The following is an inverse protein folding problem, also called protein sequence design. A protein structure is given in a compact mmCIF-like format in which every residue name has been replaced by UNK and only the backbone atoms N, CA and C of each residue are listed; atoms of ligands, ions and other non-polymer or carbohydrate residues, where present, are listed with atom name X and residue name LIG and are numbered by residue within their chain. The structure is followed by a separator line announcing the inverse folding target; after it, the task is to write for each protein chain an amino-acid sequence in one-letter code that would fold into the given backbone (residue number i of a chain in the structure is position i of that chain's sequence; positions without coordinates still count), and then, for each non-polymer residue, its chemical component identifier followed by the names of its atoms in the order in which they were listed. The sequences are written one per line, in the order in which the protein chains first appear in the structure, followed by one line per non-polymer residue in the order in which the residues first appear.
data_IF_257361627907
#
_entry.id   IF_257361627907
#
_cell.length_a   1.000
_cell.length_b   1.000
_cell.length_c   1.000
_cell.angle_alpha   90.00
_cell.angle_beta   90.00
_cell.angle_gamma   90.00
#
_symmetry.space_group_name_H-M   'P 1'
#
loop_
_entity.id
_entity.type
_entity.pdbx_description
1 polymer ?
#
# COMPACT_ATOMS: atom_id res chain seq x y z
N UNK A 1 -8.11 8.35 -18.69
CA UNK A 1 -8.92 8.51 -19.40
C UNK A 1 -8.83 7.30 -20.70
N UNK A 2 -9.97 7.35 -20.92
CA UNK A 2 -10.45 5.87 -21.54
C UNK A 2 -11.66 6.73 -22.68
N UNK A 3 -11.53 5.51 -23.79
CA UNK A 3 -11.96 6.21 -25.35
C UNK A 3 -13.69 5.62 -24.96
N UNK A 4 -13.92 4.16 -24.29
CA UNK A 4 -15.25 3.71 -23.81
C UNK A 4 -15.14 3.34 -22.39
N UNK A 5 -16.64 4.09 -21.36
CA UNK A 5 -16.27 3.39 -20.11
C UNK A 5 -17.98 2.84 -20.02
N UNK A 6 -17.88 1.60 -19.56
CA UNK A 6 -19.61 0.96 -18.71
C UNK A 6 -19.22 0.57 -17.65
N UNK A 7 -19.44 1.25 -16.37
CA UNK A 7 -19.91 1.36 -15.31
C UNK A 7 -21.39 0.88 -15.08
N UNK A 8 -21.19 -0.32 -14.15
CA UNK A 8 -22.58 -0.92 -13.66
C UNK A 8 -23.21 -0.29 -12.56
N UNK A 9 -24.48 -0.90 -11.86
CA UNK A 9 -24.94 0.14 -10.53
C UNK A 9 -23.81 -0.17 -9.57
N UNK A 10 -23.52 1.01 -9.12
CA UNK A 10 -22.94 1.43 -7.95
C UNK A 10 -23.92 1.87 -6.40
N UNK A 11 -23.24 1.24 -5.39
CA UNK A 11 -25.23 2.01 -4.44
C UNK A 11 -24.16 3.16 -3.62
N UNK A 12 -22.71 2.94 -4.13
CA UNK A 12 -21.79 4.24 -2.98
C UNK A 12 -20.32 4.31 -3.59
N UNK A 13 -19.70 5.30 -3.25
CA UNK A 13 -18.43 5.53 -3.80
C UNK A 13 -17.60 6.11 -2.75
N UNK A 14 -16.52 5.13 -2.11
CA UNK A 14 -15.85 5.57 -0.74
C UNK A 14 -14.77 5.91 -1.81
N UNK A 15 -13.68 6.76 -0.98
CA UNK A 15 -12.60 7.21 -1.60
C UNK A 15 -11.58 7.96 -0.20
N UNK A 16 -10.29 7.20 -0.11
CA UNK A 16 -9.49 7.60 0.60
C UNK A 16 -8.27 8.09 -0.35
N UNK A 17 -8.00 9.30 -0.53
CA UNK A 17 -7.23 9.50 -1.69
C UNK A 17 -6.47 11.10 -0.91
N UNK A 18 -5.19 11.12 -1.05
CA UNK A 18 -4.83 11.71 -0.49
C UNK A 18 -4.58 12.45 1.03
N UNK A 19 -3.14 13.08 1.43
CA UNK A 19 -3.21 13.33 3.29
C UNK A 19 -3.92 14.57 3.04
N UNK A 20 -5.12 15.04 3.78
CA UNK A 20 -5.38 16.24 4.02
C UNK A 20 -4.94 16.30 5.87
N UNK A 21 -3.63 17.68 5.66
CA UNK A 21 -3.11 17.89 6.70
C UNK A 21 -4.34 18.04 7.78
N UNK A 22 -5.05 17.57 8.83
CA UNK A 22 -6.14 18.60 9.76
C UNK A 22 -5.12 19.04 11.42
N UNK A 23 -4.22 19.78 10.17
CA UNK A 23 -3.47 21.04 11.52
C UNK A 23 -4.61 21.38 12.84
N UNK A 24 -5.39 21.51 12.34
CA UNK A 24 -6.51 22.30 13.13
C UNK A 24 -7.05 21.20 14.30
N UNK A 25 -6.76 20.25 13.84
CA UNK A 25 -7.40 18.95 15.17
C UNK A 25 -6.67 18.80 15.90
N UNK A 26 -5.39 18.44 15.89
CA UNK A 26 -4.01 18.10 16.41
C UNK A 26 -3.72 16.68 16.07
N UNK A 27 -4.81 16.04 15.21
CA UNK A 27 -4.77 14.79 15.03
C UNK A 27 -2.97 14.33 13.61
N UNK A 28 -2.66 13.18 13.90
CA UNK A 28 -2.00 12.43 13.19
C UNK A 28 -2.51 12.39 11.84
N UNK A 29 -1.90 12.42 10.51
CA UNK A 29 -2.05 12.52 9.39
C UNK A 29 -2.14 10.58 9.15
N UNK A 30 -1.51 10.06 9.97
CA UNK A 30 -1.88 8.72 9.91
C UNK A 30 -3.07 8.39 11.10
N UNK A 31 -3.56 9.06 11.49
CA UNK A 31 -4.51 8.53 12.85
C UNK A 31 -5.93 9.07 11.59
N UNK A 32 -6.34 9.74 10.68
CA UNK A 32 -7.19 10.54 9.83
C UNK A 32 -7.12 9.21 8.46
N UNK A 33 -6.14 9.40 8.62
CA UNK A 33 -6.15 7.86 7.27
C UNK A 33 -6.46 7.06 7.80
N UNK A 34 -6.25 6.05 8.79
CA UNK A 34 -6.43 5.08 9.59
C UNK A 34 -8.27 5.07 9.87
N UNK A 35 -8.92 5.98 10.30
CA UNK A 35 -9.98 6.73 10.21
C UNK A 35 -10.81 6.41 9.18
N UNK A 36 -10.44 7.25 8.53
CA UNK A 36 -11.30 6.93 7.00
C UNK A 36 -11.37 5.51 6.38
N UNK A 37 -10.15 5.35 6.57
CA UNK A 37 -10.13 3.55 6.12
C UNK A 37 -10.69 2.71 6.92
N UNK A 38 -10.68 2.52 7.79
CA UNK A 38 -11.57 2.23 8.65
C UNK A 38 -13.40 2.25 8.90
N UNK A 39 -13.29 3.36 8.04
CA UNK A 39 -14.92 3.85 7.71
C UNK A 39 -15.25 3.08 6.71
N UNK A 40 -14.42 3.13 5.59
CA UNK A 40 -14.76 2.08 4.56
C UNK A 40 -14.67 0.67 4.57
N UNK A 41 -13.86 -0.23 5.67
CA UNK A 41 -13.70 -1.30 5.71
C UNK A 41 -15.30 -1.86 6.37
N UNK A 42 -15.87 -0.73 7.05
CA UNK A 42 -16.97 -1.39 7.91
C UNK A 42 -18.18 -1.15 6.86
N UNK A 43 -18.23 -0.10 6.20
CA UNK A 43 -19.37 0.64 5.23
C UNK A 43 -19.82 -0.06 3.89
N UNK A 44 -18.35 -0.06 3.47
CA UNK A 44 -18.63 -0.57 1.91
C UNK A 44 -18.86 -1.95 1.65
N UNK A 45 -19.57 -2.48 0.80
CA UNK A 45 -20.38 -3.74 0.49
C UNK A 45 -19.99 -3.85 -1.20
N UNK A 46 -20.44 -4.92 -1.34
CA UNK A 46 -20.38 -5.84 -3.05
C UNK A 46 -20.87 -4.98 -3.85
N UNK A 47 -21.59 -3.97 -3.75
CA UNK A 47 -21.90 -2.79 -4.92
C UNK A 47 -21.19 -1.93 -4.55
N UNK A 48 -20.41 -1.60 -3.84
CA UNK A 48 -20.52 -0.26 -3.70
C UNK A 48 -18.95 -0.55 -4.45
N UNK A 49 -18.04 1.16 -5.24
CA UNK A 49 -16.63 1.44 -5.41
C UNK A 49 -15.83 1.96 -4.78
N UNK A 50 -14.69 1.46 -4.15
CA UNK A 50 -13.88 1.81 -3.65
C UNK A 50 -12.41 2.01 -3.90
N UNK A 51 -11.88 3.40 -3.85
CA UNK A 51 -10.46 4.43 -4.21
C UNK A 51 -10.14 4.57 -3.31
N UNK A 52 -8.82 3.86 -2.91
CA UNK A 52 -7.56 3.49 -2.23
C UNK A 52 -6.26 4.20 -2.80
N UNK A 53 -5.69 5.31 -2.40
CA UNK A 53 -4.16 6.58 -2.76
C UNK A 53 -3.25 5.70 -1.91
N UNK A 54 -2.48 4.79 -2.19
CA UNK A 54 -1.37 5.15 -0.65
C UNK A 54 -1.54 4.69 -0.03
N UNK A 55 -1.99 4.34 0.87
CA UNK A 55 -2.26 3.86 2.20
C UNK A 55 -1.10 3.30 2.93
N UNK A 56 -0.84 3.47 4.17
CA UNK A 56 0.49 3.50 4.85
C UNK A 56 1.69 4.38 5.01
N UNK A 57 1.71 5.52 4.61
CA UNK A 57 2.69 6.57 4.24
C UNK A 57 3.20 7.34 5.71
N UNK A 58 2.19 7.23 6.50
CA UNK A 58 2.33 8.32 8.20
C UNK A 58 2.90 6.74 8.93
N UNK A 59 3.14 6.42 9.08
CA UNK A 59 3.85 5.22 9.95
C UNK A 59 4.97 4.50 9.34
N UNK A 60 6.13 3.91 10.32
CA UNK A 60 6.83 2.84 9.98
C UNK A 60 6.56 2.11 8.74
N UNK A 61 7.56 1.34 7.81
CA UNK A 61 7.62 1.12 6.50
C UNK A 61 6.93 -0.37 6.53
N UNK A 62 7.36 -0.99 7.88
CA UNK A 62 6.58 -2.60 7.72
C UNK A 62 5.40 -2.65 8.46
N UNK A 63 5.01 -1.30 9.17
CA UNK A 63 3.34 -1.38 9.91
C UNK A 63 2.67 -0.68 8.58
N UNK A 64 3.17 0.26 7.84
CA UNK A 64 2.10 0.65 6.50
C UNK A 64 2.22 -0.66 5.46
N UNK A 65 2.70 -1.19 5.32
CA UNK A 65 3.18 -2.06 4.39
C UNK A 65 1.84 -3.28 4.98
N UNK A 66 2.32 -4.12 6.20
CA UNK A 66 1.22 -5.00 7.14
C UNK A 66 -0.63 -4.34 6.88
N UNK A 67 -0.50 -2.93 7.14
CA UNK A 67 -1.62 -2.50 7.35
C UNK A 67 -2.08 -2.62 5.67
N UNK A 68 -1.24 -1.67 4.66
CA UNK A 68 -2.02 -1.83 3.38
C UNK A 68 -2.37 -2.96 2.85
N UNK A 69 -1.69 -3.90 3.12
CA UNK A 69 -1.93 -5.42 2.89
C UNK A 69 -3.44 -6.10 3.37
N UNK A 70 -3.19 -6.15 4.85
CA UNK A 70 -4.64 -6.74 4.73
C UNK A 70 -5.72 -5.87 4.85
N UNK A 71 -5.78 -4.54 4.43
CA UNK A 71 -6.73 -3.84 4.10
C UNK A 71 -7.44 -4.01 2.56
N UNK A 72 -6.17 -4.88 1.52
CA UNK A 72 -6.51 -4.85 0.48
C UNK A 72 -6.49 -5.68 0.36
N UNK A 73 -6.48 -6.91 1.19
CA UNK A 73 -6.82 -8.12 1.02
C UNK A 73 -8.25 -8.79 1.53
N UNK A 74 -8.86 -7.38 2.93
CA UNK A 74 -10.21 -7.40 3.16
C UNK A 74 -11.02 -6.92 2.21
N UNK A 75 -10.49 -6.02 1.42
CA UNK A 75 -11.39 -5.49 0.44
C UNK A 75 -12.03 -6.66 -0.54
N UNK A 76 -11.20 -7.21 -0.94
CA UNK A 76 -10.97 -8.13 -1.94
C UNK A 76 -11.74 -9.41 -1.84
N UNK A 77 -11.52 -9.78 0.08
CA UNK A 77 -12.19 -11.25 -0.05
C UNK A 77 -13.47 -11.04 0.82
N UNK A 78 -13.36 -10.25 1.88
CA UNK A 78 -14.95 -9.98 2.71
C UNK A 78 -15.52 -8.81 2.00
N UNK A 79 -15.09 -7.69 2.26
CA UNK A 79 -16.00 -6.70 1.46
C UNK A 79 -16.45 -7.09 0.57
N UNK A 80 -15.73 -7.81 -0.58
CA UNK A 80 -15.84 -7.47 -1.99
C UNK A 80 -16.18 -6.72 -3.19
N UNK A 81 -15.85 -5.42 -2.47
CA UNK A 81 -16.53 -3.80 -3.14
C UNK A 81 -15.14 -4.08 -4.56
N UNK A 82 -15.88 -3.18 -5.63
CA UNK A 82 -15.16 -3.11 -6.74
C UNK A 82 -14.17 -2.11 -5.84
N UNK A 83 -12.54 -2.42 -6.19
CA UNK A 83 -11.54 -1.61 -5.71
C UNK A 83 -10.49 -1.19 -6.53
N UNK A 84 -10.06 0.35 -6.44
CA UNK A 84 -8.95 0.55 -7.38
C UNK A 84 -7.86 1.07 -5.94
N UNK A 85 -7.05 0.31 -5.87
CA UNK A 85 -6.17 0.13 -4.81
C UNK A 85 -4.72 0.65 -5.57
N UNK A 86 -4.38 2.00 -5.33
CA UNK A 86 -3.07 2.35 -5.40
C UNK A 86 -1.85 2.15 -4.47
N UNK A 87 -0.63 1.60 -4.43
CA UNK A 87 -0.23 1.36 -3.91
C UNK A 87 1.30 1.55 -4.28
N UNK A 88 2.55 1.84 -3.70
CA UNK A 88 4.02 1.84 -3.75
C UNK A 88 5.14 0.71 -3.13
N UNK A 89 4.09 0.06 -2.52
CA UNK A 89 4.64 -1.52 -1.79
C UNK A 89 4.45 -2.39 -3.07
N UNK A 90 5.85 -2.64 -3.18
CA UNK A 90 5.81 -4.09 -4.44
C UNK A 90 5.40 -5.25 -3.67
N UNK A 91 5.11 -5.48 -2.54
CA UNK A 91 4.87 -6.51 -1.98
C UNK A 91 3.34 -7.20 -2.08
N UNK A 92 2.79 -5.67 -2.55
CA UNK A 92 1.07 -6.40 -2.74
C UNK A 92 0.62 -6.67 -4.10
N UNK A 93 2.05 -6.61 -5.17
CA UNK A 93 1.75 -6.90 -6.27
C UNK A 93 1.67 -8.95 -6.17
N UNK A 94 1.89 -9.50 -4.87
CA UNK A 94 1.38 -10.61 -4.92
C UNK A 94 0.29 -11.25 -4.67
N UNK A 95 -0.88 -10.34 -3.99
CA UNK A 95 -1.60 -10.19 -4.26
C UNK A 95 -2.98 -11.25 -4.37
N UNK A 96 -2.79 -11.44 -6.09
CA UNK A 96 -3.45 -11.67 -6.95
C UNK A 96 -2.97 -13.37 -7.08
N UNK A 97 -2.10 -13.79 -6.15
CA UNK A 97 -1.30 -15.38 -6.36
C UNK A 97 -2.52 -15.96 -4.80
N UNK A 98 -2.52 -15.21 -4.05
CA UNK A 98 -3.83 -15.31 -2.84
C UNK A 98 -5.48 -15.26 -2.88
N UNK A 99 -5.31 -14.60 -4.13
CA UNK A 99 -6.68 -14.58 -4.09
C UNK A 99 -7.40 -14.06 -6.09
N UNK A 100 -8.10 -14.98 -6.58
CA UNK A 100 -8.76 -14.59 -7.96
C UNK A 100 -9.07 -13.24 -8.14
N UNK A 101 -10.07 -12.96 -6.99
CA UNK A 101 -10.50 -11.28 -7.23
C UNK A 101 -10.03 -10.06 -7.71
N UNK A 102 -8.29 -10.00 -7.16
CA UNK A 102 -7.71 -9.37 -7.43
C UNK A 102 -7.06 -9.63 -8.66
N UNK A 103 -6.12 -8.52 -9.17
CA UNK A 103 -5.38 -8.64 -10.31
C UNK A 103 -4.69 -7.13 -10.63
N UNK A 104 -3.48 -6.84 -10.56
CA UNK A 104 -2.56 -6.32 -10.83
C UNK A 104 -2.31 -5.38 -11.99
N UNK A 105 -2.46 -3.97 -12.13
CA UNK A 105 -2.32 -3.25 -13.18
C UNK A 105 -1.22 -1.98 -13.35
N UNK A 106 -0.39 -1.37 -13.72
CA UNK A 106 0.43 -0.88 -13.98
C UNK A 106 0.25 0.54 -14.74
N UNK A 107 0.59 2.15 -14.46
CA UNK A 107 0.92 2.97 -15.22
C UNK A 107 2.50 2.41 -15.98
N UNK A 108 2.01 3.00 -17.64
CA UNK A 108 2.97 2.47 -18.20
C UNK A 108 3.70 3.88 -18.67
N UNK A 109 5.41 3.64 -18.38
CA UNK A 109 6.49 4.94 -18.33
C UNK A 109 7.51 4.20 -19.09
N UNK A 110 8.24 4.96 -19.97
CA UNK A 110 8.85 5.01 -20.83
C UNK A 110 10.18 5.45 -20.46
N UNK A 111 11.17 4.91 -20.55
CA UNK A 111 12.52 5.76 -20.31
C UNK A 111 12.88 5.80 -21.56
N UNK A 112 13.60 7.29 -22.19
CA UNK A 112 13.86 7.78 -23.46
C UNK A 112 15.58 8.40 -23.12
N UNK A 113 16.83 8.30 -23.52
CA UNK A 113 18.18 9.18 -22.93
C UNK A 113 18.35 9.48 -22.11
N UNK A 114 17.48 8.49 -20.74
CA UNK A 114 17.55 9.14 -19.71
C UNK A 114 16.71 9.81 -18.73
N UNK A 115 15.45 10.56 -19.76
CA UNK A 115 14.37 10.84 -19.49
C UNK A 115 13.32 9.84 -19.04
N UNK A 116 12.31 10.37 -18.11
CA UNK A 116 11.49 9.45 -18.09
C UNK A 116 10.18 10.25 -18.50
N UNK A 117 9.08 9.34 -19.10
CA UNK A 117 8.13 9.71 -20.06
C UNK A 117 7.06 9.26 -19.63
N UNK A 118 6.14 9.55 -18.51
CA UNK A 118 4.49 8.86 -18.09
C UNK A 118 3.39 9.04 -19.41
N UNK A 119 3.62 7.48 -20.34
CA UNK A 119 1.86 7.96 -20.79
C UNK A 119 1.11 7.97 -20.45
N UNK A 120 0.76 8.02 -19.40
CA UNK A 120 -0.84 7.55 -18.96
C UNK A 120 -1.93 6.52 -19.30
N UNK A 121 -1.11 5.47 -19.51
CA UNK A 121 -1.37 4.01 -20.04
C UNK A 121 -1.78 3.32 -18.99
N UNK A 122 -2.85 2.37 -18.95
CA UNK A 122 -2.64 1.65 -18.05
C UNK A 122 -3.00 -0.13 -18.25
N UNK A 123 -1.60 -0.25 -17.81
CA UNK A 123 -1.33 -1.85 -18.88
C UNK A 123 -1.49 -2.99 -17.57
N UNK A 124 -1.48 -4.30 -18.21
CA UNK A 124 -1.40 -5.19 -17.63
C UNK A 124 -0.07 -5.66 -16.62
N UNK A 125 -0.64 -6.29 -15.49
CA UNK A 125 0.37 -7.03 -14.64
C UNK A 125 1.27 -5.64 -14.15
N UNK A 126 1.98 -6.56 -13.08
CA UNK A 126 3.01 -5.63 -12.13
C UNK A 126 3.46 -4.28 -12.57
N UNK A 127 4.32 -3.52 -12.23
CA UNK A 127 5.34 -2.84 -12.59
C UNK A 127 6.59 -3.14 -12.39
N UNK A 128 7.58 -3.35 -13.17
CA UNK A 128 9.04 -3.71 -13.36
C UNK A 128 9.93 -2.96 -12.38
N UNK A 129 9.45 -1.86 -12.09
CA UNK A 129 10.53 -1.02 -11.43
C UNK A 129 9.68 0.19 -11.30
N UNK A 130 10.29 0.87 -9.99
CA UNK A 130 10.52 2.16 -9.78
C UNK A 130 11.38 3.29 -10.28
N UNK A 131 10.62 4.73 -10.55
CA UNK A 131 11.09 5.60 -11.58
C UNK A 131 12.13 6.55 -10.49
N UNK A 132 12.17 6.51 -9.63
CA UNK A 132 11.91 7.40 -8.31
C UNK A 132 13.32 7.80 -8.67
N UNK A 133 14.02 7.33 -8.49
CA UNK A 133 15.98 8.31 -8.95
C UNK A 133 16.11 8.99 -10.57
N UNK A 134 15.23 8.78 -11.88
CA UNK A 134 15.51 9.52 -12.73
C UNK A 134 13.94 10.38 -12.65
N UNK A 135 12.85 10.31 -12.14
CA UNK A 135 12.09 11.99 -11.09
C UNK A 135 12.80 12.01 -10.34
N UNK A 136 14.09 11.95 -9.46
CA UNK A 136 14.68 12.80 -8.67
C UNK A 136 15.96 13.79 -9.49
N UNK A 137 16.39 13.07 -10.88
CA UNK A 137 17.20 13.80 -11.63
C UNK A 137 16.41 15.05 -12.27
N UNK A 138 15.36 14.35 -13.24
CA UNK A 138 14.26 15.16 -13.56
C UNK A 138 14.42 16.79 -12.41
N UNK A 139 14.06 16.48 -11.39
CA UNK A 139 13.69 18.00 -10.25
C UNK A 139 14.69 18.60 -10.07
N UNK A 140 16.27 18.19 -10.55
CA UNK A 140 17.81 18.82 -10.43
C UNK A 140 17.98 18.66 -9.05
N UNK A 141 17.68 17.17 -8.43
CA UNK A 141 18.88 16.46 -7.66
C UNK A 141 20.09 16.50 -8.05
N UNK A 142 21.27 16.87 -7.30
CA UNK A 142 22.75 17.03 -7.44
C UNK A 142 23.00 15.20 -8.15
N UNK A 143 24.50 15.23 -8.49
CA UNK A 143 24.45 13.79 -9.23
C UNK A 143 25.25 13.38 -8.04
N UNK A 144 26.04 13.75 -7.43
CA UNK A 144 26.65 12.89 -6.35
C UNK A 144 25.43 12.29 -5.37
N UNK A 145 24.74 12.57 -5.31
CA UNK A 145 23.32 12.17 -4.14
C UNK A 145 22.55 11.45 -4.80
N UNK A 146 22.64 11.36 -6.29
CA UNK A 146 21.97 10.29 -6.91
C UNK A 146 22.92 9.22 -7.15
N UNK A 147 24.15 9.25 -7.03
CA UNK A 147 25.00 8.49 -7.44
C UNK A 147 24.91 7.49 -6.24
N UNK A 148 25.54 7.75 -5.11
CA UNK A 148 25.33 7.41 -3.75
C UNK A 148 23.58 6.61 -3.72
N UNK A 149 22.73 7.33 -4.01
CA UNK A 149 21.18 6.63 -3.61
C UNK A 149 21.06 5.54 -4.76
N UNK A 150 21.59 5.83 -6.07
CA UNK A 150 22.21 4.64 -6.83
C UNK A 150 22.36 3.12 -6.08
N UNK A 151 23.29 3.38 -6.09
CA UNK A 151 24.52 2.36 -4.87
C UNK A 151 24.00 2.17 -4.18
N UNK A 152 23.17 2.50 -2.76
CA UNK A 152 22.36 2.24 -1.55
C UNK A 152 20.99 1.33 -2.23
N UNK A 153 20.21 1.96 -3.10
CA UNK A 153 19.59 1.50 -3.46
C UNK A 153 19.69 -0.19 -4.46
N UNK A 154 20.30 -0.34 -5.08
CA UNK A 154 21.22 -1.52 -5.61
C UNK A 154 21.88 -2.51 -4.60
N UNK A 155 22.36 -2.06 -3.04
CA UNK A 155 22.31 -2.71 -1.85
C UNK A 155 21.25 -3.82 -1.68
N UNK A 156 19.77 -2.38 -1.50
CA UNK A 156 18.67 -2.72 -0.92
C UNK A 156 17.67 -3.89 -1.68
N UNK A 157 18.18 -3.52 -2.48
CA UNK A 157 17.48 -4.70 -3.70
C UNK A 157 18.32 -6.47 -3.37
N UNK A 158 19.13 -6.36 -3.68
CA UNK A 158 20.24 -7.80 -3.42
C UNK A 158 19.69 -8.02 -1.79
N UNK A 159 19.33 -7.07 -0.66
CA UNK A 159 18.66 -7.19 0.59
C UNK A 159 17.18 -8.26 0.68
N UNK A 160 16.53 -7.79 -0.38
CA UNK A 160 15.46 -7.76 -0.64
C UNK A 160 14.79 -9.32 -1.04
N UNK A 161 15.80 -9.78 -1.58
CA UNK A 161 15.40 -11.27 -2.17
C UNK A 161 15.41 -12.35 -1.48
N UNK A 162 15.88 -12.38 -0.08
CA UNK A 162 15.18 -13.05 0.75
C UNK A 162 13.84 -12.81 0.96
N UNK A 163 12.80 -14.07 0.59
CA UNK A 163 11.33 -14.48 0.78
C UNK A 163 11.02 -13.75 2.54
N UNK A 164 10.16 -13.16 2.36
CA UNK A 164 9.62 -12.35 3.69
C UNK A 164 9.36 -13.45 3.79
N UNK A 165 9.19 -14.65 3.45
CA UNK A 165 8.04 -15.90 4.23
C UNK A 165 9.36 -17.02 4.15
N UNK A 166 9.87 -16.86 4.94
CA UNK A 166 10.46 -18.67 5.61
C UNK A 166 9.08 -18.99 6.40
N UNK A 167 8.82 -19.83 5.76
CA UNK A 167 7.47 -20.79 6.24
C UNK A 167 7.85 -22.07 7.45
N UNK A 168 9.43 -21.70 7.62
CA UNK A 168 9.86 -23.25 8.25
C UNK A 168 10.77 -22.45 9.92
N UNK A 169 10.06 -21.07 10.00
CA UNK A 169 10.65 -20.90 11.70
C UNK A 169 9.68 -20.29 12.22
N UNK A 170 9.37 -21.16 13.63
CA UNK A 170 8.32 -20.71 14.59
C UNK A 170 8.24 -18.95 14.64
N UNK A 171 7.82 -18.17 13.94
CA UNK A 171 8.12 -16.75 14.29
C UNK A 171 7.93 -16.19 15.68
N UNK A 172 9.39 -15.94 16.11
CA UNK A 172 9.30 -15.60 17.72
C UNK A 172 8.96 -14.22 18.14
N UNK A 173 8.19 -13.48 17.34
CA UNK A 173 7.41 -12.45 17.15
C UNK A 173 6.03 -12.58 17.91
N UNK A 174 5.24 -13.84 16.97
CA UNK A 174 4.30 -14.36 17.78
C UNK A 174 4.58 -14.98 19.24
N UNK A 175 5.31 -15.48 19.85
CA UNK A 175 5.87 -15.70 20.85
C UNK A 175 6.16 -14.60 21.39
N UNK A 176 6.95 -13.18 21.61
CA UNK A 176 6.80 -12.69 22.32
C UNK A 176 5.59 -11.79 22.85
N UNK A 177 4.46 -11.63 21.68
CA UNK A 177 3.02 -10.85 21.92
C UNK A 177 2.47 -12.01 22.63
N UNK A 178 2.66 -13.45 22.44
CA UNK A 178 2.25 -14.23 23.59
C UNK A 178 2.69 -14.04 24.55
N UNK A 179 3.93 -14.01 25.18
CA UNK A 179 4.31 -13.81 25.92
C UNK A 179 3.98 -12.18 26.79
N UNK A 180 4.15 -11.09 26.18
CA UNK A 180 3.42 -9.91 26.52
C UNK A 180 1.77 -10.30 26.76
N UNK A 181 1.15 -10.90 25.85
CA UNK A 181 -0.46 -10.82 26.24
C UNK A 181 -0.64 -11.66 27.76
N UNK A 182 0.35 -12.90 27.76
CA UNK A 182 -0.07 -13.34 29.63
C UNK A 182 0.10 -12.26 30.42
N UNK A 183 1.39 -11.33 30.56
CA UNK A 183 1.70 -10.78 31.83
C UNK A 183 1.39 -9.31 31.76
N UNK A 184 0.33 -9.33 30.86
CA UNK A 184 -0.73 -7.87 31.09
C UNK A 184 -1.61 -7.68 32.40
N UNK A 185 -1.47 -7.24 33.01
CA UNK A 185 -2.16 -6.96 34.53
C UNK A 185 -3.87 -6.82 34.26
N UNK A 186 -4.54 -7.51 34.85
CA UNK A 186 -5.63 -7.74 34.75
C UNK A 186 -6.60 -6.56 34.45
N UNK A 187 -6.14 -5.29 34.85
CA UNK A 187 -7.35 -3.86 34.98
C UNK A 187 -6.51 -3.60 33.71
N UNK A 188 -5.85 -4.23 32.39
CA UNK A 188 -6.20 -3.49 30.97
C UNK A 188 -7.34 -4.49 30.18
N UNK A 189 -7.70 -5.76 30.35
CA UNK A 189 -8.57 -6.64 29.66
C UNK A 189 -9.59 -5.81 29.87
N UNK A 190 -10.40 -4.96 31.53
CA UNK A 190 -11.94 -4.78 31.00
C UNK A 190 -11.57 -3.34 30.35
N UNK A 191 -11.09 -3.04 29.71
CA UNK A 191 -11.07 -1.36 28.74
C UNK A 191 -11.21 -2.09 27.34
N UNK A 192 -11.34 -3.75 26.84
CA UNK A 192 -11.53 -3.83 25.95
C UNK A 192 -12.75 -4.88 25.51
N UNK A 193 -13.89 -4.45 26.35
CA UNK A 193 -14.88 -5.16 26.28
C UNK A 193 -15.92 -4.28 25.55
#
# INVERSE_FOLDING_TARGET
PAEQARIGPIDRIFTRIGASDDLASGRSTFMVEMTEMAYILRHAGPSSLVLVDEIGRGTSTYDGLALAYACALDLATRVRAYTLFSTHYFELTQLPELTPSATNVHLEAVEHAGEVAFLYQVQPGPADRSYGLQVARLAGMPEPVLHDARTRLAQLEQDSVRPLFRSDEPNKQVHLFEQMATNLPAQFLDKIR
#
